data_IF_658449297000
#
_entry.id   IF_658449297000
#
_cell.length_a   1.000
_cell.length_b   1.000
_cell.length_c   1.000
_cell.angle_alpha   90.00
_cell.angle_beta   90.00
_cell.angle_gamma   90.00
#
_symmetry.space_group_name_H-M   'P 1'
#
loop_
_entity.id
_entity.type
_entity.pdbx_description
1 polymer ?
#
# COMPACT_ATOMS: atom_id res chain seq x y z
N UNK A 1 -13.49 2.28 17.08
CA UNK A 1 -13.27 2.15 16.08
C UNK A 1 -12.55 3.67 15.26
N UNK A 2 -11.73 4.17 15.06
CA UNK A 2 -11.49 5.50 14.52
C UNK A 2 -10.76 5.25 12.89
N UNK A 3 -10.83 6.19 12.16
CA UNK A 3 -10.43 6.22 10.90
C UNK A 3 -8.63 7.01 11.22
N UNK A 4 -7.63 5.68 10.39
CA UNK A 4 -5.91 6.32 10.38
C UNK A 4 -5.66 6.93 9.75
N UNK A 5 -5.44 7.99 10.32
CA UNK A 5 -4.10 8.91 9.29
C UNK A 5 -2.99 8.38 9.11
N UNK A 6 -2.18 7.84 7.49
CA UNK A 6 -1.48 7.29 7.51
C UNK A 6 -0.56 8.38 6.82
N UNK A 7 0.76 8.36 6.58
CA UNK A 7 1.63 8.70 5.99
C UNK A 7 3.08 8.64 4.96
N UNK A 8 3.59 8.96 4.02
CA UNK A 8 4.29 8.00 3.31
C UNK A 8 5.68 7.99 4.41
N UNK A 9 6.37 8.96 5.60
CA UNK A 9 7.17 8.45 6.34
C UNK A 9 6.86 7.45 6.85
N UNK A 10 5.75 7.24 7.15
CA UNK A 10 5.21 5.63 8.04
C UNK A 10 5.87 6.13 9.49
N UNK A 11 4.78 6.15 9.94
CA UNK A 11 5.08 6.07 11.67
C UNK A 11 5.74 5.11 12.47
N UNK A 12 6.18 5.75 13.13
CA UNK A 12 7.36 4.41 14.57
C UNK A 12 6.66 3.30 14.80
N UNK A 13 7.39 2.44 13.74
CA UNK A 13 6.51 0.75 13.87
C UNK A 13 7.81 -0.18 14.71
N UNK A 14 7.14 -0.36 16.05
CA UNK A 14 8.13 -1.06 17.19
C UNK A 14 8.80 -2.01 16.31
N UNK A 15 8.42 -3.40 15.23
CA UNK A 15 8.93 -3.85 14.45
C UNK A 15 9.94 -3.65 13.85
N UNK A 16 10.31 -2.73 13.33
CA UNK A 16 11.56 -1.90 12.72
C UNK A 16 12.69 -0.97 13.77
N UNK A 17 13.35 -1.76 13.66
CA UNK A 17 14.71 -1.21 14.81
C UNK A 17 15.38 -0.20 13.77
N UNK A 18 15.70 -0.41 12.42
CA UNK A 18 16.26 0.11 11.59
C UNK A 18 15.83 0.06 10.31
N UNK A 19 15.53 1.59 9.83
CA UNK A 19 15.62 1.82 8.20
C UNK A 19 16.23 2.70 7.71
N UNK A 20 15.95 2.61 5.88
CA UNK A 20 16.91 3.66 5.13
C UNK A 20 15.63 3.86 4.52
N UNK A 21 15.33 5.59 4.32
CA UNK A 21 14.45 5.69 3.37
C UNK A 21 14.67 6.89 2.22
N UNK A 22 14.67 6.80 1.44
CA UNK A 22 14.70 8.00 0.43
C UNK A 22 12.78 8.04 -0.37
N UNK A 23 12.63 9.70 -0.83
CA UNK A 23 11.57 9.89 -1.45
C UNK A 23 11.70 10.84 -2.99
N UNK A 24 11.11 10.41 -3.78
CA UNK A 24 11.03 11.80 -5.08
C UNK A 24 9.80 12.17 -5.39
N UNK A 25 9.50 12.97 -6.45
CA UNK A 25 8.29 12.84 -7.33
C UNK A 25 8.93 12.14 -8.34
N UNK A 26 7.68 10.68 -8.97
CA UNK A 26 7.62 10.74 -10.42
C UNK A 26 7.33 11.48 -11.84
N UNK A 27 7.50 10.68 -12.71
CA UNK A 27 7.85 12.16 -13.72
C UNK A 27 5.96 12.04 -14.18
N UNK A 28 5.19 11.19 -13.77
CA UNK A 28 3.72 12.24 -14.07
C UNK A 28 3.17 12.18 -12.58
N UNK A 29 4.07 13.17 -11.71
CA UNK A 29 3.71 13.57 -10.71
C UNK A 29 3.29 13.07 -8.97
N UNK A 30 3.09 11.74 -9.22
CA UNK A 30 3.09 10.61 -8.14
C UNK A 30 4.19 10.79 -6.98
N UNK A 31 3.74 10.71 -5.78
CA UNK A 31 4.47 10.74 -4.46
C UNK A 31 5.04 9.78 -4.53
N UNK A 32 6.48 9.24 -4.05
CA UNK A 32 6.99 8.26 -4.18
C UNK A 32 8.64 8.16 -2.70
N UNK A 33 8.22 7.10 -2.15
CA UNK A 33 9.12 6.75 -1.27
C UNK A 33 9.17 5.36 -1.29
N UNK A 34 10.77 4.69 -1.32
CA UNK A 34 11.42 3.56 -1.10
C UNK A 34 12.00 3.77 0.53
N UNK A 35 11.82 2.72 0.89
CA UNK A 35 11.50 2.49 2.46
C UNK A 35 12.82 1.00 2.23
N UNK A 36 14.19 0.54 2.85
CA UNK A 36 14.49 -0.52 2.90
C UNK A 36 14.53 -0.37 4.99
N UNK A 37 14.36 -1.95 4.70
CA UNK A 37 14.18 -2.57 6.16
C UNK A 37 15.77 -3.09 6.78
N UNK A 38 16.24 -1.91 6.99
CA UNK A 38 17.71 -2.37 7.46
C UNK A 38 17.73 -3.58 8.57
N UNK A 39 16.96 -3.20 9.59
CA UNK A 39 16.96 -4.68 10.94
C UNK A 39 15.53 -4.55 11.27
N UNK A 40 14.97 -5.74 11.57
CA UNK A 40 13.63 -6.03 12.04
C UNK A 40 13.65 -6.52 13.55
N UNK A 41 12.96 -6.90 14.07
CA UNK A 41 12.43 -7.91 15.16
C UNK A 41 12.24 -9.13 14.91
N UNK A 42 11.46 -8.87 13.96
CA UNK A 42 10.79 -10.37 13.23
C UNK A 42 10.29 -9.80 11.68
N UNK A 43 10.14 -10.68 10.90
CA UNK A 43 9.78 -10.66 10.01
C UNK A 43 7.97 -10.59 9.87
N UNK A 44 7.42 -9.92 9.04
CA UNK A 44 6.06 -9.92 9.36
C UNK A 44 5.38 -10.71 8.08
N UNK A 45 4.33 -11.99 8.08
CA UNK A 45 4.08 -12.78 7.32
C UNK A 45 2.62 -12.16 7.49
N UNK A 46 2.07 -12.31 6.11
CA UNK A 46 0.18 -12.38 6.31
C UNK A 46 -0.27 -13.75 5.38
N UNK A 47 -1.59 -14.10 5.78
CA UNK A 47 -2.00 -15.13 5.80
C UNK A 47 -3.20 -14.80 5.09
N UNK A 48 -3.14 -15.06 3.72
CA UNK A 48 -4.46 -14.49 2.46
C UNK A 48 -5.38 -15.78 2.66
N UNK A 49 -5.33 -17.01 3.89
CA UNK A 49 -7.29 -17.11 4.18
C UNK A 49 -7.28 -18.52 3.09
N UNK A 50 -6.48 -18.76 1.96
CA UNK A 50 -6.42 -19.83 1.64
C UNK A 50 -5.27 -20.79 1.51
N UNK A 51 -4.54 -20.86 2.61
CA UNK A 51 -3.51 -21.44 2.83
C UNK A 51 -2.29 -21.21 2.23
N UNK A 52 -1.81 -20.31 1.85
CA UNK A 52 -1.02 -19.11 1.23
C UNK A 52 -0.66 -18.27 2.62
N UNK A 53 1.01 -18.46 2.65
CA UNK A 53 1.62 -17.40 3.77
C UNK A 53 1.94 -16.14 2.82
N UNK A 54 2.56 -14.77 2.54
CA UNK A 54 3.26 -14.11 2.48
C UNK A 54 3.62 -13.02 3.35
N UNK A 55 5.30 -13.51 2.84
CA UNK A 55 5.89 -12.36 3.54
C UNK A 55 6.00 -10.94 3.31
N UNK A 56 5.73 -9.74 4.19
CA UNK A 56 4.71 -8.57 3.83
C UNK A 56 6.28 -7.40 4.30
N UNK A 57 6.86 -7.83 4.97
CA UNK A 57 8.23 -7.08 5.36
C UNK A 57 9.64 -8.17 6.27
N UNK A 58 10.93 -8.17 5.64
CA UNK A 58 11.73 -8.98 6.31
C UNK A 58 13.30 -7.67 5.88
N UNK A 59 14.12 -8.36 6.60
CA UNK A 59 15.44 -7.58 6.87
C UNK A 59 16.44 -7.57 5.79
N UNK A 60 16.12 -6.46 4.81
CA UNK A 60 16.92 -6.39 3.49
C UNK A 60 15.62 -5.96 2.45
N UNK A 61 14.46 -6.53 2.76
CA UNK A 61 13.37 -6.24 2.06
C UNK A 61 12.98 -4.39 2.09
N UNK A 62 11.92 -4.16 1.25
CA UNK A 62 11.96 -2.89 0.45
C UNK A 62 10.14 -3.02 0.41
N UNK A 63 9.83 -1.36 0.99
CA UNK A 63 8.64 -1.18 0.85
C UNK A 63 8.56 0.26 -0.22
N UNK A 64 7.92 0.13 -1.62
CA UNK A 64 7.93 0.88 -2.27
C UNK A 64 6.61 1.46 -2.11
N UNK A 65 6.49 3.16 -2.02
CA UNK A 65 4.92 3.57 -1.72
C UNK A 65 4.69 4.64 -3.08
N UNK A 66 3.72 4.52 -3.12
CA UNK A 66 2.91 5.79 -5.12
C UNK A 66 1.57 6.37 -4.60
N UNK A 67 1.26 7.36 -4.42
CA UNK A 67 0.12 7.87 -4.37
C UNK A 67 0.21 9.64 -5.56
N UNK A 68 -1.11 9.29 -5.63
CA UNK A 68 -1.21 10.83 -6.70
C UNK A 68 -2.20 11.56 -5.68
N UNK A 69 -1.94 12.93 -6.20
CA UNK A 69 -2.54 13.99 -4.88
C UNK A 69 -4.02 13.96 -5.52
N UNK A 70 -5.03 13.81 -4.70
CA UNK A 70 -6.51 13.99 -4.54
C UNK A 70 -6.76 12.34 -4.95
N UNK A 71 -6.32 11.61 -5.62
CA UNK A 71 -6.62 10.26 -5.51
C UNK A 71 -7.22 9.22 -4.51
N UNK A 72 -8.14 8.15 -4.95
CA UNK A 72 -8.51 7.14 -3.68
C UNK A 72 -7.74 6.11 -3.47
N UNK A 73 -6.64 5.88 -3.85
CA UNK A 73 -5.99 4.61 -4.09
C UNK A 73 -4.66 4.93 -3.46
N UNK A 74 -3.85 4.44 -1.92
CA UNK A 74 -2.72 4.30 -2.39
C UNK A 74 -1.66 2.86 -1.99
N UNK A 75 -0.81 3.16 -2.79
CA UNK A 75 -0.02 1.64 -3.21
C UNK A 75 1.24 1.49 -2.30
N UNK A 76 1.26 0.67 -1.36
CA UNK A 76 2.81 -0.25 -1.14
C UNK A 76 3.10 -1.37 -1.72
N UNK A 77 4.29 -1.35 -2.58
CA UNK A 77 4.58 -2.49 -2.87
C UNK A 77 5.84 -2.88 -2.05
N UNK A 78 5.78 -4.26 -2.06
CA UNK A 78 7.04 -5.19 -1.08
C UNK A 78 7.46 -5.69 -1.82
N UNK A 79 9.02 -5.62 -2.17
CA UNK A 79 9.78 -6.40 -3.07
C UNK A 79 11.01 -7.22 -1.80
N UNK A 80 11.21 -8.51 -1.93
CA UNK A 80 11.86 -9.07 -1.54
C UNK A 80 13.13 -8.50 -1.44
N UNK A 81 14.67 -8.86 -0.57
CA UNK A 81 15.64 -8.59 -0.47
C UNK A 81 16.32 -8.76 -1.43
N UNK A 82 16.02 -9.49 -2.92
CA UNK A 82 16.87 -9.51 -3.84
C UNK A 82 16.42 -8.49 -4.69
N UNK A 83 15.93 -7.71 -4.45
CA UNK A 83 14.47 -6.97 -5.31
C UNK A 83 13.48 -7.62 -6.37
N UNK A 84 13.33 -8.62 -5.84
CA UNK A 84 11.68 -9.22 -6.59
C UNK A 84 10.67 -8.61 -6.01
N UNK A 85 10.11 -8.16 -6.94
CA UNK A 85 8.16 -7.22 -6.82
C UNK A 85 7.43 -9.25 -6.38
N UNK A 86 7.24 -9.12 -5.35
CA UNK A 86 6.06 -10.27 -4.31
C UNK A 86 4.46 -9.46 -4.33
N UNK A 87 4.49 -8.26 -3.90
CA UNK A 87 2.89 -8.11 -4.12
C UNK A 87 2.59 -6.39 -4.22
N UNK A 88 1.52 -6.26 -4.59
CA UNK A 88 1.18 -4.71 -3.68
C UNK A 88 -0.15 -4.19 -2.80
N UNK A 89 -0.07 -3.95 -1.96
CA UNK A 89 -0.80 -3.41 -0.75
C UNK A 89 -1.42 -2.51 -1.40
N UNK A 90 -2.99 -2.78 -1.81
CA UNK A 90 -3.25 -1.07 -2.30
C UNK A 90 -4.68 -0.86 -1.25
N UNK A 91 -4.38 0.35 -0.15
CA UNK A 91 -5.31 1.18 0.45
C UNK A 91 -6.51 1.98 -0.25
N UNK A 92 -7.88 1.35 0.31
CA UNK A 92 -8.73 2.43 -0.11
C UNK A 92 -8.83 3.88 0.73
N UNK A 93 -8.74 4.50 0.03
CA UNK A 93 -8.56 6.04 0.87
C UNK A 93 -9.37 6.81 0.71
N UNK A 94 -9.97 8.11 1.57
CA UNK A 94 -10.28 9.01 1.81
C UNK A 94 -10.10 10.66 0.98
N UNK A 95 -9.09 10.23 -0.18
CA UNK A 95 -8.58 11.21 -0.90
C UNK A 95 -6.77 11.65 -0.12
N UNK A 96 -5.62 11.46 -0.91
CA UNK A 96 -4.32 11.59 -0.70
C UNK A 96 -4.26 13.20 -0.91
N UNK A 97 -3.23 13.20 -0.02
CA UNK A 97 -2.91 14.77 0.39
C UNK A 97 -1.28 14.40 -0.15
N UNK A 98 -1.01 14.97 -1.65
CA UNK A 98 0.41 14.43 -2.11
C UNK A 98 1.08 15.52 -3.01
N UNK A 99 1.01 16.98 -1.64
CA UNK A 99 1.14 18.27 -2.26
C UNK A 99 3.28 18.14 -2.06
N UNK A 100 3.97 17.47 -1.31
CA UNK A 100 5.21 16.95 -1.83
C UNK A 100 5.61 15.53 -1.57
N UNK A 101 6.07 15.09 -2.79
CA UNK A 101 7.05 13.75 -2.22
C UNK A 101 7.11 12.94 -0.33
N UNK A 102 7.50 14.05 0.14
CA UNK A 102 8.25 13.69 1.47
C UNK A 102 6.76 13.88 2.68
N UNK A 103 5.82 14.58 2.39
CA UNK A 103 4.52 15.08 3.26
C UNK A 103 3.36 14.15 2.95
N UNK A 104 3.64 13.22 1.89
CA UNK A 104 2.21 12.79 1.23
C UNK A 104 1.72 11.78 2.94
N UNK A 105 0.16 12.07 2.44
CA UNK A 105 -0.48 11.25 3.88
C UNK A 105 -1.84 10.80 3.22
N UNK A 106 -2.55 10.24 4.23
CA UNK A 106 -4.19 10.07 3.38
C UNK A 106 -4.76 9.90 4.95
N UNK A 107 -6.11 9.11 4.38
CA UNK A 107 -7.42 8.68 5.61
C UNK A 107 -7.61 7.20 5.47
N UNK A 108 -7.24 6.38 6.10
CA UNK A 108 -7.06 4.83 5.88
C UNK A 108 -9.04 4.50 5.97
N UNK A 109 -9.57 4.18 4.74
CA UNK A 109 -11.60 3.63 4.55
C UNK A 109 -11.77 2.43 5.26
N UNK A 110 -10.62 1.87 5.60
CA UNK A 110 -10.81 0.33 6.30
C UNK A 110 -11.48 -0.49 5.30
N UNK A 111 -11.16 -0.56 3.54
CA UNK A 111 -11.01 -1.76 2.95
C UNK A 111 -9.13 -1.88 1.79
N UNK A 112 -8.99 -2.90 1.84
CA UNK A 112 -7.38 -2.82 1.40
C UNK A 112 -7.69 -4.48 0.24
N UNK A 113 -6.86 -4.02 -0.96
CA UNK A 113 -6.35 -5.01 -1.62
C UNK A 113 -5.40 -5.28 -1.88
N UNK A 114 -5.07 -7.01 -2.47
CA UNK A 114 -3.95 -7.27 -2.44
C UNK A 114 -3.39 -7.92 -3.83
N UNK A 115 -2.33 -7.46 -4.69
CA UNK A 115 -2.39 -8.11 -5.95
C UNK A 115 -0.74 -8.45 -5.62
N UNK A 116 -0.51 -9.94 -5.97
CA UNK A 116 0.76 -10.78 -6.33
C UNK A 116 1.29 -10.40 -6.94
N UNK A 117 2.59 -11.21 -6.89
CA UNK A 117 3.39 -11.77 -8.36
C UNK A 117 2.91 -12.31 -8.99
N UNK A 118 2.11 -13.41 -8.62
CA UNK A 118 1.33 -14.61 -9.45
C UNK A 118 0.04 -13.76 -10.37
N UNK A 119 -0.46 -12.63 -10.11
CA UNK A 119 -1.58 -12.28 -10.67
C UNK A 119 -2.90 -12.66 -9.37
N UNK A 120 -2.52 -12.86 -8.35
CA UNK A 120 -3.85 -13.09 -7.76
C UNK A 120 -4.54 -11.79 -6.82
N UNK A 121 -5.74 -11.85 -6.56
CA UNK A 121 -6.28 -10.85 -6.12
C UNK A 121 -6.93 -11.14 -4.12
N UNK A 122 -6.74 -10.54 -3.92
CA UNK A 122 -7.33 -10.51 -1.79
C UNK A 122 -7.58 -9.59 -1.94
N UNK A 123 -8.98 -9.60 -1.00
CA UNK A 123 -9.75 -8.01 -0.20
C UNK A 123 -9.60 -8.42 1.09
N UNK A 124 -9.20 -7.63 1.72
CA UNK A 124 -9.18 -7.70 3.37
C UNK A 124 -10.05 -6.20 3.81
N UNK A 125 -10.07 -6.83 5.22
CA UNK A 125 -10.96 -5.73 6.08
C UNK A 125 -12.35 -5.03 5.54
N UNK A 126 -12.95 -6.13 5.24
CA UNK A 126 -14.07 -5.87 4.63
C UNK A 126 -15.19 -5.56 5.81
N UNK A 127 -14.70 -6.05 7.25
CA UNK A 127 -15.60 -6.67 8.38
C UNK A 127 -15.41 -5.50 9.08
N UNK A 128 -14.16 -4.93 8.86
CA UNK A 128 -13.66 -3.41 9.47
C UNK A 128 -14.21 -2.24 8.76
N UNK A 129 -14.67 -2.85 7.77
CA UNK A 129 -15.60 -1.72 6.57
C UNK A 129 -17.19 -1.72 7.25
N UNK A 130 -17.66 -2.69 7.22
CA UNK A 130 -18.47 -3.31 8.26
C UNK A 130 -18.84 -2.73 9.37
N UNK A 131 -17.60 -2.54 10.01
CA UNK A 131 -17.76 -2.20 11.97
C UNK A 131 -17.92 -0.79 11.50
N UNK A 132 -16.93 -0.37 10.76
CA UNK A 132 -16.75 1.63 10.70
C UNK A 132 -18.33 2.03 10.63
N UNK A 133 -19.13 1.68 9.57
CA UNK A 133 -20.66 1.87 9.30
C UNK A 133 -21.24 1.47 10.68
N UNK A 134 -21.75 0.73 11.03
CA UNK A 134 -22.54 0.51 12.23
C UNK A 134 -22.10 0.87 13.43
N UNK A 135 -20.89 1.65 13.98
CA UNK A 135 -20.55 2.25 14.85
C UNK A 135 -20.41 3.92 14.31
N UNK A 136 -21.09 4.02 12.92
CA UNK A 136 -21.16 5.40 12.80
C UNK A 136 -20.20 6.50 12.77
N UNK A 137 -18.37 5.42 12.37
CA UNK A 137 -17.49 5.80 12.19
C UNK A 137 -17.42 6.94 11.12
N UNK A 138 -17.85 5.84 9.52
CA UNK A 138 -18.19 6.29 8.54
C UNK A 138 -19.73 6.18 8.16
N UNK A 139 -20.19 7.23 6.90
CA UNK A 139 -21.49 7.15 7.08
C UNK A 139 -22.06 6.09 5.96
N UNK A 140 -23.22 5.96 5.41
CA UNK A 140 -23.55 5.25 4.35
C UNK A 140 -22.91 5.68 2.41
N UNK A 141 -22.95 6.83 2.62
CA UNK A 141 -22.49 8.04 1.17
C UNK A 141 -21.00 7.12 1.26
N UNK A 142 -20.06 7.38 1.93
CA UNK A 142 -18.71 6.52 2.42
C UNK A 142 -18.50 5.45 1.88
N UNK A 143 -19.17 4.47 2.93
CA UNK A 143 -19.65 2.99 2.52
C UNK A 143 -19.74 2.55 1.31
N UNK A 144 -20.57 3.40 0.29
CA UNK A 144 -20.73 3.20 -0.74
C UNK A 144 -20.01 3.47 -1.53
N UNK A 145 -19.16 4.28 -1.52
CA UNK A 145 -17.93 5.07 -1.96
C UNK A 145 -16.92 3.67 -1.96
N UNK A 146 -16.53 3.33 -1.12
CA UNK A 146 -15.45 2.29 -0.34
C UNK A 146 -15.52 1.19 -1.68
N UNK A 147 -16.75 0.78 -1.62
CA UNK A 147 -17.43 -0.68 -1.82
C UNK A 147 -17.35 -0.54 -3.41
N UNK A 148 -17.80 0.58 -4.02
CA UNK A 148 -17.47 0.60 -5.51
C UNK A 148 -15.59 1.08 -6.11
N UNK A 149 -15.06 1.89 -4.98
CA UNK A 149 -13.50 1.25 -5.56
C UNK A 149 -13.27 0.30 -5.57
N UNK A 150 -13.40 -0.20 -4.27
CA UNK A 150 -12.85 -1.69 -4.32
C UNK A 150 -13.18 -2.38 -5.99
N UNK A 151 -14.51 -2.49 -6.08
CA UNK A 151 -15.34 -3.21 -7.21
C UNK A 151 -14.42 -2.80 -8.43
N UNK A 152 -14.41 -1.43 -8.65
CA UNK A 152 -13.65 -1.00 -9.61
C UNK A 152 -12.33 -1.56 -9.68
N UNK A 153 -11.23 -1.50 -8.88
CA UNK A 153 -9.61 -1.66 -8.76
C UNK A 153 -9.62 -2.96 -9.05
N UNK A 154 -10.76 -4.03 -8.64
CA UNK A 154 -10.52 -5.69 -8.59
C UNK A 154 -10.84 -5.84 -10.08
N UNK A 155 -11.29 -4.59 -10.97
CA UNK A 155 -11.56 -4.61 -12.32
C UNK A 155 -10.38 -4.52 -13.15
N UNK A 156 -10.01 -3.37 -12.54
CA UNK A 156 -8.60 -2.78 -13.26
C UNK A 156 -7.42 -4.02 -12.89
N UNK A 157 -7.47 -4.95 -11.69
CA UNK A 157 -6.16 -5.84 -11.70
C UNK A 157 -6.24 -6.35 -12.39
N UNK A 158 -7.66 -7.02 -12.91
CA UNK A 158 -7.92 -8.22 -13.46
C UNK A 158 -7.30 -7.86 -15.12
N UNK A 159 -7.34 -6.91 -15.59
CA UNK A 159 -7.15 -6.56 -16.99
C UNK A 159 -5.70 -6.05 -17.11
N UNK A 160 -5.32 -5.05 -16.29
CA UNK A 160 -4.35 -4.28 -16.27
C UNK A 160 -3.22 -4.24 -14.74
N UNK A 161 -3.38 -5.46 -14.22
CA UNK A 161 -2.28 -5.69 -12.83
C UNK A 161 -1.35 -5.99 -13.44
N UNK A 162 -0.58 -6.33 -14.65
CA UNK A 162 0.35 -6.28 -14.82
C UNK A 162 0.99 -5.12 -15.57
N UNK A 163 0.44 -4.01 -15.69
CA UNK A 163 0.59 -2.46 -15.90
C UNK A 163 1.04 -2.05 -14.88
N UNK A 164 0.41 -2.16 -13.97
CA UNK A 164 1.16 -1.77 -12.54
C UNK A 164 1.65 -2.43 -11.87
N UNK A 165 2.07 -3.42 -12.48
CA UNK A 165 3.06 -4.24 -11.56
C UNK A 165 4.64 -3.90 -12.14
N UNK A 166 4.66 -3.45 -13.48
CA UNK A 166 5.55 -2.84 -14.50
C UNK A 166 6.12 -1.06 -13.94
N UNK A 167 5.42 -0.88 -13.66
CA UNK A 167 5.39 0.50 -13.30
C UNK A 167 6.00 0.73 -11.96
N UNK A 168 5.56 -0.22 -10.84
CA UNK A 168 5.88 -0.16 -9.64
C UNK A 168 7.27 -0.93 -9.86
N UNK A 169 7.70 -1.66 -10.89
CA UNK A 169 9.29 -2.38 -10.53
C UNK A 169 10.06 -1.30 -11.37
N UNK A 170 9.59 -0.28 -12.45
CA UNK A 170 10.13 0.63 -12.71
C UNK A 170 10.89 2.24 -12.08
N UNK A 171 9.51 2.00 -10.85
CA UNK A 171 9.88 2.94 -10.05
C UNK A 171 10.61 2.63 -9.22
N UNK A 172 10.84 0.98 -8.40
CA UNK A 172 11.77 0.26 -7.60
C UNK A 172 13.04 0.85 -7.63
N UNK A 173 13.34 0.19 -9.76
CA UNK A 173 14.89 0.01 -10.11
C UNK A 173 15.09 1.77 -10.11
N UNK A 174 14.56 2.68 -10.09
CA UNK A 174 14.59 3.96 -10.11
C UNK A 174 15.74 4.63 -8.54
N UNK A 175 14.93 4.27 -7.62
CA UNK A 175 14.62 4.78 -6.32
C UNK A 175 15.96 3.99 -5.61
N UNK A 176 15.97 2.45 -5.89
CA UNK A 176 17.12 1.50 -5.34
C UNK A 176 18.16 2.12 -4.98
N UNK A 177 18.70 2.79 -6.46
CA UNK A 177 19.94 3.68 -6.42
C UNK A 177 19.90 4.91 -5.80
N UNK A 178 19.21 5.54 -5.28
CA UNK A 178 19.01 6.37 -4.42
C UNK A 178 19.46 6.46 -2.64
N UNK A 179 19.33 4.95 -2.81
CA UNK A 179 19.46 4.21 -1.14
C UNK A 179 21.05 4.35 -0.87
#
# INVERSE_FOLDING_TARGET
>A
MEIKHKSIRREPWARVLKRTQVFFSADDGGAVSLLRFDKLTSSLIRDYGDGLLGTVAEEGGYWLRLAYDGDDYWYTAYFDPSGNFRQVYIDITGGNDCKSAETACFDDLFSDIVYTAEGRIYIFDEDELLSALAEGVINKTVFEKVKKLTTEKVAFLKTDGEKLKAQLISLFDKAVNML
#
